data_IF_523269486291
#
_entry.id   IF_523269486291
#
_cell.length_a   1.000
_cell.length_b   1.000
_cell.length_c   1.000
_cell.angle_alpha   90.00
_cell.angle_beta   90.00
_cell.angle_gamma   90.00
#
_symmetry.space_group_name_H-M   'P 1'
#
loop_
_entity.id
_entity.type
_entity.pdbx_description
1 polymer ?
#
# COMPACT_ATOMS: atom_id res chain seq x y z
N UNK A 1 -2.46 -15.31 -4.41
CA UNK A 1 -2.76 -14.95 -3.06
C UNK A 1 -1.62 -13.98 -3.29
N UNK A 2 -1.67 -13.00 -1.57
CA UNK A 2 -0.62 -12.24 -1.22
C UNK A 2 0.61 -12.78 0.19
N UNK A 3 1.41 -12.76 -0.43
CA UNK A 3 2.04 -13.55 0.79
C UNK A 3 2.75 -12.23 1.22
N UNK A 4 2.22 -12.59 2.96
CA UNK A 4 2.71 -11.42 4.04
C UNK A 4 4.34 -12.11 4.85
N UNK A 5 5.39 -11.51 4.58
CA UNK A 5 6.51 -11.87 5.01
C UNK A 5 6.15 -11.67 6.47
N UNK A 6 6.70 -12.02 7.32
CA UNK A 6 6.97 -11.48 8.80
C UNK A 6 8.25 -10.57 8.91
N UNK A 7 8.06 -9.40 8.01
CA UNK A 7 9.41 -8.73 7.55
C UNK A 7 9.35 -7.07 8.23
N UNK A 8 10.07 -6.77 8.87
CA UNK A 8 10.07 -5.35 8.74
C UNK A 8 10.62 -4.59 7.80
N UNK A 9 9.76 -3.01 7.78
CA UNK A 9 10.09 -2.30 6.20
C UNK A 9 10.33 -0.93 6.93
N UNK A 10 11.29 -0.54 6.58
CA UNK A 10 11.96 0.54 7.01
C UNK A 10 12.58 1.32 5.20
N UNK A 11 11.71 2.55 5.60
CA UNK A 11 10.90 3.49 6.16
C UNK A 11 9.75 2.60 6.40
N UNK A 12 8.28 2.59 7.36
CA UNK A 12 7.28 1.83 7.12
C UNK A 12 6.59 2.13 5.64
N UNK A 13 5.49 1.52 5.74
CA UNK A 13 4.79 1.92 4.75
C UNK A 13 4.10 3.65 6.00
N UNK A 14 3.49 3.77 6.70
CA UNK A 14 2.93 4.78 7.34
C UNK A 14 3.83 5.62 7.28
N UNK A 15 5.32 5.41 7.21
CA UNK A 15 6.47 6.37 7.35
C UNK A 15 6.29 7.16 5.95
N UNK A 16 6.02 6.18 4.89
CA UNK A 16 6.08 6.73 3.23
C UNK A 16 4.91 7.66 3.21
N UNK A 17 3.73 7.03 4.18
CA UNK A 17 2.95 8.09 3.11
C UNK A 17 2.42 9.35 4.20
N UNK A 18 3.21 9.20 5.34
CA UNK A 18 3.43 10.59 6.02
C UNK A 18 3.58 11.47 5.72
N UNK A 19 4.71 10.81 4.56
CA UNK A 19 5.95 12.13 4.44
C UNK A 19 5.24 12.58 2.86
N UNK A 20 4.59 11.28 1.99
CA UNK A 20 4.04 11.93 0.67
C UNK A 20 2.74 12.50 0.50
N UNK A 21 1.57 12.06 1.30
CA UNK A 21 0.50 12.43 1.20
C UNK A 21 0.30 13.70 0.77
N UNK A 22 1.08 15.02 2.10
CA UNK A 22 1.42 16.31 2.35
C UNK A 22 1.36 16.70 1.35
N UNK A 23 2.44 16.18 -0.14
CA UNK A 23 2.76 17.06 -0.80
C UNK A 23 1.92 17.00 -2.30
N UNK A 24 0.93 16.10 -2.07
CA UNK A 24 -0.08 15.85 -3.08
C UNK A 24 -0.99 16.72 -3.13
N UNK A 25 -1.75 17.06 -4.82
CA UNK A 25 -2.40 18.31 -4.73
C UNK A 25 -3.63 18.48 -4.14
N UNK A 26 -4.16 16.81 -3.95
CA UNK A 26 -5.63 16.75 -3.78
C UNK A 26 -5.67 16.77 -1.65
N UNK A 27 -4.74 16.74 -1.62
CA UNK A 27 -4.54 16.88 0.08
C UNK A 27 -4.84 17.95 0.37
N UNK A 28 -6.27 18.16 0.99
CA UNK A 28 -6.27 19.20 1.47
C UNK A 28 -6.06 20.18 3.27
N UNK A 29 -4.90 19.32 3.92
CA UNK A 29 -4.84 19.35 5.57
C UNK A 29 -3.45 19.74 5.19
N UNK A 30 -3.31 20.73 6.15
CA UNK A 30 -1.98 21.38 6.61
C UNK A 30 -0.61 20.28 6.02
N UNK A 31 -0.10 21.06 5.38
CA UNK A 31 1.37 20.96 5.56
C UNK A 31 2.26 20.50 6.36
N UNK A 32 2.97 19.27 6.42
CA UNK A 32 3.61 18.58 8.02
C UNK A 32 4.21 19.89 8.86
N UNK A 33 3.69 20.06 9.64
CA UNK A 33 4.59 20.95 10.70
C UNK A 33 6.00 19.56 11.22
N UNK A 34 7.35 20.31 11.32
CA UNK A 34 7.95 19.53 12.62
C UNK A 34 7.95 19.50 13.57
N UNK A 35 7.14 18.13 13.99
CA UNK A 35 6.58 17.97 14.90
C UNK A 35 5.53 16.77 15.35
N UNK A 36 6.10 16.19 16.14
CA UNK A 36 5.06 15.03 17.01
C UNK A 36 4.81 13.93 16.05
N UNK A 37 4.57 12.49 16.32
CA UNK A 37 4.14 11.39 15.68
C UNK A 37 2.82 11.13 16.50
N UNK A 38 2.42 11.79 17.25
CA UNK A 38 1.25 11.99 17.88
C UNK A 38 -0.30 12.45 16.79
N UNK A 39 0.47 13.20 15.69
CA UNK A 39 -0.22 13.90 14.49
C UNK A 39 0.08 13.46 13.31
N UNK A 40 0.21 12.03 13.16
CA UNK A 40 0.65 11.72 11.84
C UNK A 40 -0.84 10.88 11.25
N UNK A 41 -0.43 10.01 10.09
CA UNK A 41 -1.63 9.57 9.62
C UNK A 41 -1.79 7.91 10.37
N UNK A 42 -2.63 7.65 10.70
CA UNK A 42 -3.05 6.21 11.21
C UNK A 42 -3.74 5.00 10.29
N UNK A 43 -3.37 4.08 10.37
CA UNK A 43 -3.42 2.95 9.27
C UNK A 43 -4.86 2.39 9.95
N UNK A 44 -5.93 2.21 9.19
CA UNK A 44 -7.46 2.20 9.80
C UNK A 44 -7.49 0.46 8.80
N UNK A 45 -7.60 0.68 7.32
CA UNK A 45 -7.51 -1.04 6.98
C UNK A 45 -6.37 -1.08 5.85
N UNK A 46 -6.50 -2.29 5.54
CA UNK A 46 -6.01 -2.04 3.72
C UNK A 46 -6.41 -3.75 3.01
N UNK A 47 -6.28 -3.44 2.07
CA UNK A 47 -6.97 -4.70 1.25
C UNK A 47 -6.00 -4.78 -0.03
N UNK A 48 -5.54 -6.24 -0.75
CA UNK A 48 -5.06 -6.16 -1.73
C UNK A 48 -5.36 -6.94 -2.84
N UNK A 49 -4.77 -6.68 -3.97
CA UNK A 49 -5.19 -7.72 -4.95
C UNK A 49 -4.05 -8.37 -5.65
N UNK A 50 -4.24 -9.30 -6.09
CA UNK A 50 -3.01 -10.06 -7.27
C UNK A 50 -2.77 -9.44 -8.39
N UNK A 51 -1.43 -9.36 -8.41
CA UNK A 51 -0.92 -9.56 -9.36
C UNK A 51 -0.94 -10.86 -10.36
N UNK A 52 -1.31 -11.13 -11.38
CA UNK A 52 -1.20 -12.42 -12.13
C UNK A 52 0.17 -12.60 -12.54
N UNK A 53 1.26 -12.13 -12.63
CA UNK A 53 2.48 -12.37 -12.83
C UNK A 53 3.11 -12.49 -11.80
N UNK A 54 2.92 -12.04 -10.33
CA UNK A 54 3.40 -12.23 -9.11
C UNK A 54 4.69 -11.52 -8.86
N UNK A 55 4.79 -10.75 -9.57
CA UNK A 55 5.78 -9.37 -9.25
C UNK A 55 5.92 -8.17 -8.82
N UNK A 56 4.33 -7.58 -8.76
CA UNK A 56 3.66 -6.37 -7.69
C UNK A 56 3.30 -6.90 -7.12
N UNK A 57 3.37 -6.09 -5.89
CA UNK A 57 2.60 -6.08 -4.75
C UNK A 57 1.62 -4.90 -4.70
N UNK A 58 -0.16 -5.26 -4.88
CA UNK A 58 -0.90 -4.68 -5.07
C UNK A 58 -1.90 -4.53 -3.82
N UNK A 59 -1.63 -3.29 -3.24
CA UNK A 59 -2.13 -2.81 -1.90
C UNK A 59 -3.35 -1.48 -2.11
N UNK A 60 -4.20 -1.41 -1.24
CA UNK A 60 -4.34 -0.30 -0.83
C UNK A 60 -5.00 -0.10 0.30
N UNK A 61 -4.38 1.33 1.20
CA UNK A 61 -4.39 1.55 2.31
C UNK A 61 -5.44 2.58 2.54
N UNK A 62 -6.51 2.38 3.61
CA UNK A 62 -7.31 3.27 4.16
C UNK A 62 -6.50 3.66 5.20
N UNK A 63 -5.98 5.04 5.22
CA UNK A 63 -5.63 6.07 6.29
C UNK A 63 -6.44 7.09 7.27
N UNK A 64 -6.41 7.67 8.00
CA UNK A 64 -7.01 8.47 8.70
C UNK A 64 -5.86 9.64 9.06
N UNK A 65 -6.49 10.67 8.99
CA UNK A 65 -5.83 12.08 9.01
C UNK A 65 -5.89 12.15 10.70
N UNK A 66 -5.10 13.20 11.36
CA UNK A 66 -5.16 13.52 12.56
C UNK A 66 -7.10 14.47 13.24
N UNK A 67 -7.40 14.78 12.27
CA UNK A 67 -9.08 15.45 12.01
C UNK A 67 -9.66 14.10 11.61
N UNK A 68 -9.24 13.11 11.31
CA UNK A 68 -10.31 12.07 11.14
C UNK A 68 -11.01 11.71 9.30
N UNK A 69 -10.23 12.82 8.55
CA UNK A 69 -10.41 12.23 7.19
C UNK A 69 -9.87 11.35 6.85
N UNK A 70 -10.30 10.29 6.23
CA UNK A 70 -10.43 9.08 5.41
C UNK A 70 -9.89 9.23 4.30
N UNK A 71 -8.26 8.33 4.24
CA UNK A 71 -8.03 8.80 2.39
C UNK A 71 -7.59 7.30 2.38
N UNK A 72 -7.88 7.37 0.67
CA UNK A 72 -7.78 5.75 0.42
C UNK A 72 -6.73 6.03 -0.73
N UNK A 73 -5.41 5.42 0.03
CA UNK A 73 -4.19 5.29 -1.41
C UNK A 73 -4.09 4.30 -1.60
N UNK A 74 -4.20 4.08 -3.07
CA UNK A 74 -3.50 2.89 -3.29
C UNK A 74 -2.17 2.67 -3.98
N UNK A 75 -1.40 1.78 -3.60
CA UNK A 75 0.42 1.57 -3.58
C UNK A 75 0.69 0.63 -4.44
N UNK A 76 1.46 0.65 -5.57
CA UNK A 76 2.22 -0.89 -5.75
C UNK A 76 3.79 -0.72 -5.29
N UNK A 77 4.24 -2.23 -5.12
CA UNK A 77 5.48 -2.19 -4.41
C UNK A 77 5.96 -3.14 -5.50
N UNK A 78 7.32 -2.75 -6.00
CA UNK A 78 8.34 -3.38 -6.95
C UNK A 78 9.65 -3.21 -6.40
N UNK A 79 10.17 -5.06 -7.63
CA UNK A 79 11.53 -5.18 -7.33
C UNK A 79 12.44 -4.11 -7.87
N UNK A 80 11.91 -3.38 -8.73
CA UNK A 80 12.96 -2.28 -9.39
C UNK A 80 12.09 -0.62 -9.52
N UNK A 81 12.53 0.21 -10.48
CA UNK A 81 11.82 1.66 -11.08
C UNK A 81 11.66 0.87 -11.66
N UNK A 82 9.78 1.38 -11.63
CA UNK A 82 8.80 1.17 -12.64
C UNK A 82 9.69 2.86 -13.80
N UNK A 83 9.69 2.63 -14.99
CA UNK A 83 10.33 3.40 -15.90
C UNK A 83 9.15 4.67 -16.44
N UNK A 84 9.56 5.69 -16.29
CA UNK A 84 8.37 7.04 -16.49
C UNK A 84 7.36 7.18 -15.58
N UNK A 85 7.63 6.68 -14.57
CA UNK A 85 6.78 6.98 -12.97
C UNK A 85 7.30 7.53 -12.14
N UNK A 86 8.54 8.43 -12.40
CA UNK A 86 9.19 8.90 -10.97
C UNK A 86 8.52 10.13 -10.78
N UNK A 87 7.59 10.87 -11.21
CA UNK A 87 6.80 11.44 -10.41
C UNK A 87 5.94 11.11 -9.44
N UNK A 88 5.53 9.91 -9.83
CA UNK A 88 4.61 8.93 -8.60
C UNK A 88 5.18 8.21 -8.12
N UNK A 89 6.56 8.29 -7.41
CA UNK A 89 7.34 7.93 -6.78
C UNK A 89 7.18 8.06 -5.20
N UNK A 90 6.15 7.04 -4.42
CA UNK A 90 5.96 7.64 -3.07
C UNK A 90 7.20 7.21 -2.42
N UNK A 91 8.11 6.35 -2.14
CA UNK A 91 9.33 6.37 -1.80
C UNK A 91 10.42 5.01 -1.94
N UNK A 92 11.31 4.72 -1.23
CA UNK A 92 11.96 3.56 -1.11
C UNK A 92 12.18 2.19 0.32
N UNK A 93 11.69 1.41 0.24
CA UNK A 93 11.66 0.80 1.40
C UNK A 93 12.46 -0.09 1.65
N UNK A 94 13.32 -1.04 2.85
CA UNK A 94 14.21 -1.94 3.00
C UNK A 94 13.20 -2.98 3.56
N UNK A 95 12.98 -4.04 2.61
CA UNK A 95 12.03 -5.11 3.01
C UNK A 95 12.94 -6.22 3.51
N UNK A 96 13.01 -6.74 4.84
CA UNK A 96 13.92 -7.68 5.29
C UNK A 96 14.04 -8.81 5.13
N UNK A 97 13.19 -9.16 4.03
CA UNK A 97 13.06 -10.36 3.30
C UNK A 97 13.43 -10.23 1.77
N UNK A 98 12.63 -9.33 1.08
CA UNK A 98 12.54 -9.05 -0.13
C UNK A 98 13.73 -7.75 -0.65
N UNK A 99 14.63 -7.21 0.33
CA UNK A 99 15.36 -6.15 -0.27
C UNK A 99 14.92 -4.77 -0.51
N UNK A 100 15.35 -3.71 -1.00
CA UNK A 100 14.88 -2.68 -1.42
C UNK A 100 13.62 -2.89 -2.51
N UNK A 101 12.68 -2.11 -1.80
CA UNK A 101 11.33 -1.98 -2.62
C UNK A 101 11.12 -0.55 -2.86
N UNK A 102 10.44 -0.15 -4.49
CA UNK A 102 10.14 0.84 -4.58
C UNK A 102 8.74 0.97 -4.46
N UNK A 103 8.10 1.60 -3.66
CA UNK A 103 6.96 2.40 -3.41
C UNK A 103 6.12 3.54 -4.76
N UNK A 104 5.02 2.70 -5.01
CA UNK A 104 4.20 3.88 -6.28
C UNK A 104 2.84 3.93 -5.69
N UNK A 105 2.58 5.74 -6.13
CA UNK A 105 1.10 5.81 -6.45
C UNK A 105 0.72 4.94 -7.55
N UNK A 106 -0.39 3.28 -6.64
CA UNK A 106 -0.79 2.90 -7.53
C UNK A 106 -1.67 3.66 -8.83
N UNK A 107 -2.53 4.69 -8.88
CA UNK A 107 -3.07 4.91 -9.51
C UNK A 107 -2.28 5.61 -11.17
N UNK A 108 -0.80 5.18 -11.08
CA UNK A 108 0.20 5.23 -11.76
C UNK A 108 0.55 4.06 -12.86
N UNK A 109 0.12 2.79 -12.19
CA UNK A 109 0.60 1.67 -11.93
C UNK A 109 0.06 0.89 -13.02
N UNK A 110 0.06 0.56 -13.77
CA UNK A 110 -1.11 -0.08 -15.29
C UNK A 110 -1.20 -1.42 -14.35
N UNK A 111 -0.72 -2.29 -13.57
CA UNK A 111 -0.91 -3.13 -13.02
C UNK A 111 -2.20 -3.25 -11.33
N UNK A 112 -1.86 -2.10 -10.93
CA UNK A 112 -3.02 -1.86 -9.39
C UNK A 112 -4.10 -1.43 -10.80
N UNK A 113 -4.49 -0.74 -11.41
CA UNK A 113 -5.01 -0.15 -12.59
C UNK A 113 -5.92 -1.37 -13.56
N UNK A 114 -5.35 -2.49 -13.55
CA UNK A 114 -5.77 -3.52 -14.21
C UNK A 114 -6.17 -5.11 -13.35
N UNK A 115 -5.94 -4.81 -12.47
CA UNK A 115 -6.11 -5.53 -10.83
C UNK A 115 -7.38 -4.82 -10.23
N UNK A 116 -7.77 -3.49 -10.29
CA UNK A 116 -8.84 -2.83 -9.56
C UNK A 116 -10.00 -3.38 -10.81
N UNK A 117 -9.47 -3.08 -12.17
CA UNK A 117 -10.49 -2.85 -13.45
C UNK A 117 -11.31 -4.63 -13.35
N UNK A 118 -10.52 -5.43 -13.32
CA UNK A 118 -10.76 -6.52 -12.90
C UNK A 118 -12.02 -6.91 -11.91
N UNK A 119 -11.19 -6.35 -10.72
CA UNK A 119 -12.58 -6.72 -9.83
C UNK A 119 -13.64 -5.85 -9.86
N UNK A 120 -13.69 -4.91 -10.57
CA UNK A 120 -14.93 -3.94 -11.14
C UNK A 120 -15.72 -5.10 -11.93
N UNK A 121 -15.13 -5.39 -12.69
CA UNK A 121 -15.98 -5.98 -14.02
C UNK A 121 -16.34 -7.40 -13.78
N UNK A 122 -15.74 -7.93 -12.88
CA UNK A 122 -16.09 -9.63 -12.83
C UNK A 122 -17.01 -9.89 -11.12
N UNK A 123 -16.80 -8.98 -10.03
CA UNK A 123 -17.49 -8.70 -9.15
C UNK A 123 -16.45 -9.66 -8.09
N UNK A 124 -14.83 -9.29 -8.46
CA UNK A 124 -13.67 -9.67 -7.70
C UNK A 124 -13.89 -9.06 -6.40
N UNK A 125 -13.15 -9.93 -5.15
CA UNK A 125 -13.15 -9.28 -4.24
C UNK A 125 -11.61 -9.24 -3.49
N UNK A 126 -11.04 -8.80 -2.51
CA UNK A 126 -9.69 -8.64 -1.97
C UNK A 126 -9.22 -10.09 -2.45
N UNK A 127 -7.88 -10.53 -2.80
CA UNK A 127 -7.16 -11.27 -2.20
C UNK A 127 -6.71 -11.83 -0.56
N UNK A 128 -6.85 -12.96 -0.62
CA UNK A 128 -6.57 -13.67 0.91
C UNK A 128 -4.85 -13.22 0.85
N UNK A 129 -4.88 -13.04 2.39
CA UNK A 129 -3.55 -12.51 3.09
C UNK A 129 -2.72 -13.33 3.55
N UNK A 130 -1.84 -14.11 3.89
CA UNK A 130 -1.34 -14.78 4.62
C UNK A 130 0.09 -14.82 5.37
N UNK A 131 0.31 -15.07 6.80
CA UNK A 131 1.78 -14.97 7.50
C UNK A 131 2.27 -16.52 6.71
N UNK A 132 3.56 -16.43 7.16
CA UNK A 132 4.36 -17.66 6.96
C UNK A 132 4.75 -17.11 8.86
N UNK A 133 4.43 -18.16 9.56
CA UNK A 133 5.02 -18.12 11.58
C UNK A 133 5.54 -20.23 11.29
N UNK A 134 6.81 -20.39 11.00
CA UNK A 134 7.45 -21.47 11.56
C UNK A 134 7.56 -22.39 10.40
N UNK A 135 7.42 -21.80 9.01
CA UNK A 135 6.99 -22.61 8.13
C UNK A 135 5.27 -23.32 7.65
N UNK A 136 4.78 -22.87 8.40
CA UNK A 136 3.00 -22.54 8.76
C UNK A 136 2.43 -21.22 8.04
N UNK A 137 1.41 -21.87 7.50
CA UNK A 137 0.78 -20.99 6.70
C UNK A 137 -0.27 -20.41 8.06
N UNK A 138 -0.16 -19.13 7.93
CA UNK A 138 -1.69 -18.83 8.94
C UNK A 138 -2.52 -17.64 8.08
N UNK A 139 -3.66 -17.69 8.01
CA UNK A 139 -5.24 -16.95 7.36
C UNK A 139 -4.88 -15.24 8.33
N UNK A 140 -4.73 -14.36 7.58
CA UNK A 140 -4.40 -13.65 7.84
C UNK A 140 -6.30 -12.68 8.00
N UNK A 141 -7.09 -12.28 9.36
CA UNK A 141 -8.17 -11.96 9.02
C UNK A 141 -8.52 -10.57 8.77
N UNK A 142 -8.86 -10.10 7.37
CA UNK A 142 -8.89 -9.15 6.77
C UNK A 142 -9.51 -8.04 7.75
N UNK A 143 -9.08 -6.79 8.01
CA UNK A 143 -9.66 -5.91 8.50
C UNK A 143 -10.40 -5.06 7.37
N UNK A 144 -10.48 -5.27 5.91
CA UNK A 144 -12.00 -4.45 5.19
C UNK A 144 -12.04 -5.62 4.75
N UNK A 145 -13.24 -5.47 3.74
CA UNK A 145 -14.00 -6.22 2.81
C UNK A 145 -14.18 -5.98 1.62
N UNK A 146 -14.10 -5.83 0.19
CA UNK A 146 -14.43 -5.35 -0.78
C UNK A 146 -15.31 -6.07 -1.59
N UNK A 147 -16.49 -5.54 -2.24
CA UNK A 147 -17.36 -6.19 -2.25
C UNK A 147 -17.45 -5.94 -3.95
N UNK A 148 -18.09 -6.62 -4.89
CA UNK A 148 -18.39 -6.50 -6.34
C UNK A 148 -19.86 -6.40 -6.32
#
# INVERSE_FOLDING_TARGET
>A
MAHLHRAGMSPSKIDLLDAWVPTQPWFEGPPRSEGTADEGLRSVAAFRFDDPAGEVGVETIIVATPDGVQLQVPLTYRDAPLAGADDHLVGTTEHSVLGTRWVYDGTADPVWAAALATAVLTGGTQAEAWFEVDGERQLREPNSTVVG
#
